data_IF_069372408386
#
_entry.id   IF_069372408386
#
_cell.length_a   1.000
_cell.length_b   1.000
_cell.length_c   1.000
_cell.angle_alpha   90.00
_cell.angle_beta   90.00
_cell.angle_gamma   90.00
#
_symmetry.space_group_name_H-M   'P 1'
#
loop_
_entity.id
_entity.type
_entity.pdbx_description
1 polymer ?
#
# COMPACT_ATOMS: atom_id res chain seq x y z
N UNK A 1 15.97 57.66 -19.87
CA UNK A 1 15.01 57.45 -19.13
C UNK A 1 14.41 55.80 -19.86
N UNK A 2 14.25 55.07 -19.19
CA UNK A 2 13.26 53.64 -19.09
C UNK A 2 13.34 53.23 -17.57
N UNK A 3 11.64 53.30 -17.33
CA UNK A 3 11.43 53.18 -16.29
C UNK A 3 11.44 51.78 -15.81
N UNK A 4 11.93 51.32 -14.77
CA UNK A 4 11.98 49.94 -13.94
C UNK A 4 10.48 49.89 -13.01
N UNK A 5 9.48 48.66 -13.70
CA UNK A 5 8.63 48.62 -12.93
C UNK A 5 8.88 47.39 -11.69
N UNK A 6 8.67 47.69 -10.39
CA UNK A 6 9.20 46.44 -9.33
C UNK A 6 7.56 46.04 -8.97
N UNK A 7 7.15 45.19 -9.83
CA UNK A 7 5.91 44.57 -9.23
C UNK A 7 6.14 43.60 -7.42
N UNK A 8 6.13 44.63 -6.77
CA UNK A 8 6.02 44.26 -5.68
C UNK A 8 4.94 43.18 -5.14
N UNK A 9 5.32 41.76 -5.10
CA UNK A 9 3.77 40.89 -5.02
C UNK A 9 4.20 40.72 -3.52
N UNK A 10 2.80 41.50 -2.92
CA UNK A 10 2.71 41.02 -1.41
C UNK A 10 2.41 39.88 -1.39
N UNK A 11 3.08 38.98 -0.85
CA UNK A 11 3.15 37.47 -0.02
C UNK A 11 1.98 37.92 1.44
N UNK A 12 0.55 37.89 1.01
CA UNK A 12 -0.30 37.37 2.41
C UNK A 12 0.08 35.78 2.81
N UNK A 13 0.64 35.85 4.13
CA UNK A 13 1.00 34.79 4.71
C UNK A 13 -0.75 34.32 5.48
N UNK A 14 -1.51 33.87 4.35
CA UNK A 14 -2.77 33.37 4.46
C UNK A 14 -2.26 31.78 5.18
N UNK A 15 -1.84 31.81 7.14
CA UNK A 15 -1.51 30.61 7.31
C UNK A 15 -2.34 29.81 6.98
N UNK A 16 -2.52 28.48 6.37
CA UNK A 16 -3.53 27.92 5.77
C UNK A 16 -3.59 27.24 6.88
N UNK A 17 -5.12 27.08 8.44
CA UNK A 17 -5.18 26.42 9.28
C UNK A 17 -5.19 24.59 8.70
N UNK A 18 -3.83 24.30 9.48
CA UNK A 18 -3.67 22.34 9.04
C UNK A 18 -5.18 21.59 9.23
N UNK A 19 -5.71 21.41 7.98
CA UNK A 19 -7.39 20.37 8.32
C UNK A 19 -6.67 19.36 8.81
N UNK A 20 -7.40 18.81 10.07
CA UNK A 20 -7.57 17.61 10.73
C UNK A 20 -8.61 16.62 10.11
N UNK A 21 -8.37 15.46 9.43
CA UNK A 21 -9.03 14.18 8.73
C UNK A 21 -9.17 13.79 10.33
N UNK A 22 -9.05 13.45 11.39
CA UNK A 22 -9.12 12.72 12.78
C UNK A 22 -10.41 13.73 13.54
N UNK A 23 -10.59 14.91 13.59
CA UNK A 23 -11.24 15.34 14.27
C UNK A 23 -12.72 16.35 13.56
N UNK A 24 -12.64 16.12 11.80
CA UNK A 24 -13.38 16.12 10.70
C UNK A 24 -13.57 15.20 10.15
N UNK A 25 -14.37 13.81 10.07
CA UNK A 25 -14.34 13.03 9.13
C UNK A 25 -15.23 12.91 8.06
N UNK A 26 -16.32 13.88 8.34
CA UNK A 26 -17.25 14.58 7.47
C UNK A 26 -16.87 15.32 6.17
N UNK A 27 -15.76 15.60 6.28
CA UNK A 27 -14.85 16.35 5.61
C UNK A 27 -14.89 15.54 4.34
N UNK A 28 -15.65 15.40 3.63
CA UNK A 28 -15.10 14.64 1.79
C UNK A 28 -14.07 14.98 0.99
N UNK A 29 -14.06 16.80 1.50
CA UNK A 29 -13.49 17.15 0.12
C UNK A 29 -11.93 17.92 0.87
N UNK A 30 -10.75 16.23 0.92
CA UNK A 30 -9.71 16.97 1.70
C UNK A 30 -8.58 17.06 0.61
N UNK A 31 -8.70 16.96 -0.73
CA UNK A 31 -7.55 17.16 -1.81
C UNK A 31 -7.08 15.87 -1.98
N UNK A 32 -6.95 15.02 -1.08
CA UNK A 32 -6.17 13.55 -1.16
C UNK A 32 -6.94 12.88 -2.03
N UNK A 33 -6.10 12.01 -2.79
CA UNK A 33 -6.40 10.99 -4.06
C UNK A 33 -5.54 10.01 -3.25
N UNK A 34 -6.90 9.02 -3.04
CA UNK A 34 -6.57 8.09 -2.34
C UNK A 34 -6.51 6.90 -4.24
N UNK A 35 -5.79 5.90 -3.29
CA UNK A 35 -4.74 4.76 -4.38
C UNK A 35 -5.00 3.62 -3.62
N UNK A 36 -5.52 2.32 -4.83
CA UNK A 36 -5.08 0.94 -4.15
C UNK A 36 -4.51 -0.04 -5.34
N UNK A 37 -3.66 -0.61 -4.16
CA UNK A 37 -2.55 -1.48 -4.86
C UNK A 37 -2.33 -2.48 -4.95
N UNK A 38 -2.67 -3.62 -5.82
CA UNK A 38 -2.71 -5.08 -5.76
C UNK A 38 -1.87 -5.91 -6.65
N UNK A 39 -1.85 -6.96 -7.44
CA UNK A 39 -1.55 -8.06 -8.12
C UNK A 39 -1.94 -7.36 -9.11
N UNK A 40 -3.66 -7.30 -9.44
CA UNK A 40 -4.60 -6.59 -10.38
C UNK A 40 -4.65 -4.99 -10.98
N UNK A 41 -3.56 -4.98 -9.92
CA UNK A 41 -3.53 -2.79 -9.99
C UNK A 41 -2.00 -2.68 -9.65
N UNK A 42 -0.88 -2.58 -10.21
CA UNK A 42 0.55 -2.45 -9.67
C UNK A 42 0.87 -1.19 -9.48
N UNK A 43 0.07 -0.38 -10.90
CA UNK A 43 -0.08 0.88 -10.50
C UNK A 43 -1.10 1.99 -9.82
N UNK A 44 -1.84 1.05 -9.19
CA UNK A 44 -2.94 1.78 -8.21
C UNK A 44 -3.75 2.73 -9.37
N UNK A 45 -4.04 2.77 -10.52
CA UNK A 45 -4.27 3.73 -11.19
C UNK A 45 -6.02 3.40 -11.06
N UNK A 46 -6.83 4.90 -10.90
CA UNK A 46 -8.48 4.60 -10.36
C UNK A 46 -9.27 3.92 -11.62
N UNK A 47 -9.84 2.56 -10.92
CA UNK A 47 -10.76 2.18 -11.41
C UNK A 47 -10.01 1.01 -12.64
N UNK A 48 -8.65 0.66 -12.03
CA UNK A 48 -8.22 -0.21 -13.24
C UNK A 48 -8.53 -1.69 -12.19
N UNK A 49 -8.49 -2.06 -11.19
CA UNK A 49 -8.69 -3.23 -10.12
C UNK A 49 -9.55 -3.94 -10.97
N UNK A 50 -9.11 -5.46 -10.92
CA UNK A 50 -9.92 -6.25 -10.83
C UNK A 50 -10.66 -6.92 -12.21
N UNK A 51 -9.75 -5.93 -13.24
CA UNK A 51 -10.31 -6.42 -14.61
C UNK A 51 -9.64 -7.51 -15.13
N UNK A 52 -9.05 -8.53 -15.02
CA UNK A 52 -8.99 -9.56 -15.62
C UNK A 52 -9.94 -10.70 -15.31
N UNK A 53 -10.02 -10.76 -16.59
CA UNK A 53 -11.22 -12.17 -16.38
C UNK A 53 -11.30 -13.50 -15.67
N UNK A 54 -11.97 -13.68 -14.87
CA UNK A 54 -11.94 -14.89 -14.20
C UNK A 54 -12.74 -15.97 -14.44
N UNK A 55 -12.91 -17.19 -14.26
CA UNK A 55 -13.93 -18.42 -14.34
C UNK A 55 -15.11 -18.10 -14.53
N UNK A 56 -15.43 -16.93 -13.45
CA UNK A 56 -16.39 -16.06 -13.26
C UNK A 56 -17.01 -15.02 -13.78
N UNK A 57 -16.29 -14.82 -14.97
CA UNK A 57 -16.75 -13.69 -16.25
C UNK A 57 -15.35 -12.57 -16.08
N UNK A 58 -15.62 -11.57 -16.80
CA UNK A 58 -14.74 -10.23 -17.52
C UNK A 58 -15.26 -9.41 -15.64
N UNK A 59 -14.02 -9.09 -15.42
CA UNK A 59 -14.24 -7.80 -14.19
C UNK A 59 -14.58 -8.46 -13.14
N UNK A 60 -13.94 -9.69 -12.49
CA UNK A 60 -14.61 -10.30 -11.66
C UNK A 60 -12.88 -11.04 -10.83
N UNK A 61 -12.05 -9.97 -10.64
CA UNK A 61 -10.54 -10.38 -10.16
C UNK A 61 -10.19 -11.47 -10.66
N UNK A 62 -9.53 -11.37 -11.57
CA UNK A 62 -9.06 -13.08 -12.11
C UNK A 62 -7.74 -13.32 -11.93
N UNK A 63 -7.20 -12.40 -11.45
CA UNK A 63 -5.57 -12.35 -10.93
C UNK A 63 -4.95 -11.83 -9.92
N UNK A 64 -6.01 -12.11 -8.64
CA UNK A 64 -6.14 -11.01 -7.13
C UNK A 64 -4.47 -11.36 -6.49
N UNK A 65 -4.34 -13.14 -6.84
CA UNK A 65 -2.34 -12.88 -5.88
C UNK A 65 -1.85 -13.86 -7.23
N UNK A 66 -0.44 -13.90 -6.52
CA UNK A 66 0.60 -14.76 -6.95
C UNK A 66 1.14 -15.77 -6.80
N UNK A 67 1.54 -16.92 -7.62
CA UNK A 67 2.90 -17.72 -7.34
C UNK A 67 4.23 -17.12 -7.20
N UNK A 68 4.87 -17.62 -5.53
CA UNK A 68 5.96 -16.85 -5.65
C UNK A 68 6.72 -18.51 -5.48
N UNK A 69 7.77 -18.44 -6.44
CA UNK A 69 9.03 -19.61 -6.55
C UNK A 69 9.75 -19.52 -5.69
N UNK A 70 10.50 -20.24 -5.19
CA UNK A 70 11.58 -20.29 -4.39
C UNK A 70 12.63 -19.19 -4.83
N UNK A 71 13.27 -17.88 -3.71
CA UNK A 71 14.34 -17.33 -4.28
C UNK A 71 13.65 -15.89 -5.45
N UNK A 72 12.30 -15.92 -5.48
CA UNK A 72 11.89 -15.23 -5.95
C UNK A 72 10.99 -13.50 -5.42
N UNK A 73 11.80 -12.42 -5.98
CA UNK A 73 11.68 -11.53 -5.28
C UNK A 73 10.59 -10.53 -6.67
N UNK A 74 9.51 -10.30 -5.56
CA UNK A 74 8.38 -9.30 -6.63
C UNK A 74 8.06 -7.95 -6.09
N UNK A 75 8.10 -7.10 -6.68
CA UNK A 75 7.94 -6.08 -6.41
C UNK A 75 6.02 -5.62 -6.36
N UNK A 76 5.66 -5.30 -4.45
CA UNK A 76 4.11 -5.27 -4.20
C UNK A 76 3.76 -3.67 -4.21
N UNK A 77 4.44 -3.21 -4.69
CA UNK A 77 4.36 -1.42 -5.12
C UNK A 77 5.83 -0.58 -5.50
N UNK A 78 5.49 0.28 -6.61
CA UNK A 78 6.87 1.62 -6.36
C UNK A 78 5.95 2.44 -6.48
N UNK A 79 5.76 3.47 -5.28
CA UNK A 79 5.31 4.51 -5.31
C UNK A 79 6.05 6.06 -5.16
N UNK A 80 5.78 6.96 -6.47
CA UNK A 80 6.29 7.75 -6.30
C UNK A 80 5.88 9.35 -5.51
N UNK A 81 6.38 10.31 -5.37
CA UNK A 81 5.98 11.28 -4.54
C UNK A 81 5.69 11.23 -2.82
N UNK A 82 5.14 11.86 -2.65
CA UNK A 82 4.20 12.04 -1.63
C UNK A 82 3.44 11.28 -1.06
N UNK A 83 3.31 10.83 0.06
CA UNK A 83 2.33 9.98 0.75
C UNK A 83 2.32 9.27 2.02
N UNK A 84 1.02 8.53 2.24
CA UNK A 84 0.94 8.02 3.56
C UNK A 84 0.47 6.48 2.90
N UNK A 85 1.06 5.31 3.39
CA UNK A 85 0.25 4.05 3.27
C UNK A 85 -0.58 4.11 5.12
N UNK A 86 -1.88 3.69 4.43
CA UNK A 86 -3.07 3.98 5.32
C UNK A 86 -3.34 2.04 5.77
N UNK A 87 -3.12 1.41 4.91
CA UNK A 87 -3.60 0.28 4.54
C UNK A 87 -3.18 -0.98 4.70
N UNK A 88 -2.07 -1.71 4.99
CA UNK A 88 -1.83 -3.12 4.00
C UNK A 88 -2.62 -4.39 4.49
N UNK A 89 -2.92 -5.40 3.74
CA UNK A 89 -3.34 -6.46 3.41
C UNK A 89 -2.81 -7.05 2.64
N UNK A 90 -2.42 -8.56 3.24
CA UNK A 90 -1.72 -9.87 2.27
C UNK A 90 -2.76 -11.20 3.12
N UNK A 91 -3.05 -12.07 2.32
CA UNK A 91 -3.02 -13.22 2.86
C UNK A 91 -1.86 -14.01 2.17
N UNK A 92 -2.04 -15.43 2.69
CA UNK A 92 -0.99 -16.50 2.20
C UNK A 92 -1.36 -17.84 2.90
N UNK A 93 -0.83 -18.83 2.24
CA UNK A 93 -0.84 -20.30 2.58
C UNK A 93 -0.99 -20.20 4.48
N UNK A 94 -1.67 -20.69 5.32
CA UNK A 94 -1.32 -20.58 6.68
C UNK A 94 -0.52 -21.42 7.23
N UNK A 95 0.66 -21.91 6.85
CA UNK A 95 1.46 -22.92 7.51
C UNK A 95 2.55 -22.32 7.89
N UNK A 96 3.60 -22.90 9.12
CA UNK A 96 4.40 -22.09 9.49
C UNK A 96 5.68 -21.89 8.49
N UNK A 97 6.01 -22.77 7.90
CA UNK A 97 6.70 -22.57 6.75
C UNK A 97 6.91 -21.78 5.83
N UNK A 98 5.47 -21.85 5.49
CA UNK A 98 5.11 -20.14 4.45
C UNK A 98 5.46 -18.74 5.11
N UNK A 99 4.65 -18.89 6.45
CA UNK A 99 4.60 -17.53 7.24
C UNK A 99 6.14 -16.74 7.22
N UNK A 100 7.11 -18.10 7.43
CA UNK A 100 8.48 -17.65 7.99
C UNK A 100 9.17 -17.31 6.88
N UNK A 101 8.78 -18.37 5.59
CA UNK A 101 9.80 -18.12 4.13
C UNK A 101 9.42 -17.13 3.56
N UNK A 102 8.83 -16.28 3.03
CA UNK A 102 8.17 -14.92 2.81
C UNK A 102 8.48 -13.57 3.34
N UNK A 103 9.35 -13.02 2.74
CA UNK A 103 9.94 -11.64 4.06
C UNK A 103 9.14 -10.35 2.94
N UNK A 104 8.73 -9.53 3.78
CA UNK A 104 8.44 -8.56 3.35
C UNK A 104 9.63 -7.30 3.58
N UNK A 105 9.90 -6.30 2.77
CA UNK A 105 10.91 -5.35 2.75
C UNK A 105 10.07 -4.15 1.88
N UNK A 106 10.38 -2.89 2.61
CA UNK A 106 10.05 -1.55 3.10
C UNK A 106 11.32 -0.75 2.96
N UNK A 107 11.10 -0.35 2.09
CA UNK A 107 12.13 1.42 1.41
C UNK A 107 11.46 2.83 1.47
N UNK A 108 11.89 3.84 2.22
CA UNK A 108 11.40 4.88 2.16
C UNK A 108 12.61 5.75 1.46
N UNK A 109 12.29 6.84 0.57
CA UNK A 109 13.07 7.89 0.08
C UNK A 109 14.29 7.33 -0.48
N UNK A 110 14.03 6.10 -1.17
CA UNK A 110 15.36 5.40 -1.70
C UNK A 110 16.76 5.32 -1.08
N UNK A 111 16.39 5.18 -0.03
CA UNK A 111 17.69 4.68 0.90
C UNK A 111 18.12 2.96 0.92
N UNK A 112 19.69 3.00 1.16
CA UNK A 112 20.04 2.05 0.79
C UNK A 112 19.54 0.51 1.02
N UNK A 113 19.21 0.84 2.38
CA UNK A 113 18.90 -0.20 3.14
C UNK A 113 17.14 -0.30 3.89
N UNK A 114 16.75 -1.26 3.82
CA UNK A 114 15.23 -0.85 3.74
C UNK A 114 14.72 -0.90 5.41
N UNK A 115 14.05 0.06 5.86
CA UNK A 115 13.32 0.72 7.14
C UNK A 115 12.58 -0.18 7.50
N UNK A 116 11.71 -1.55 6.76
CA UNK A 116 11.09 -2.92 7.42
C UNK A 116 11.47 -3.94 6.76
N UNK A 117 12.04 -4.86 7.41
CA UNK A 117 12.31 -6.22 6.66
C UNK A 117 11.98 -7.26 7.82
N UNK A 118 11.61 -8.07 7.57
CA UNK A 118 10.36 -9.45 8.40
C UNK A 118 9.80 -10.37 7.53
N UNK A 119 9.67 -11.46 8.08
CA UNK A 119 8.81 -12.47 7.56
C UNK A 119 7.66 -12.19 7.39
N UNK A 120 6.59 -11.88 6.22
CA UNK A 120 5.24 -11.53 6.25
C UNK A 120 4.60 -12.11 7.50
N UNK A 121 4.46 -13.18 7.53
CA UNK A 121 3.50 -13.47 9.40
C UNK A 121 3.93 -12.52 10.20
N UNK A 122 5.15 -12.53 10.58
CA UNK A 122 5.18 -11.20 11.42
C UNK A 122 4.20 -9.82 11.70
N UNK A 123 4.73 -9.50 10.74
CA UNK A 123 3.67 -7.92 10.01
C UNK A 123 2.54 -8.33 10.13
N UNK A 124 2.05 -9.27 9.76
CA UNK A 124 0.65 -9.12 9.46
C UNK A 124 -0.47 -9.92 10.98
N UNK A 125 0.28 -10.72 11.94
CA UNK A 125 -0.21 -10.97 13.28
C UNK A 125 0.87 -11.79 13.78
N UNK A 126 1.64 -11.24 14.60
CA UNK A 126 2.93 -12.44 15.58
C UNK A 126 2.45 -13.75 15.09
N UNK A 127 3.65 -13.97 14.99
CA UNK A 127 3.79 -15.74 14.91
C UNK A 127 3.96 -16.58 16.20
N UNK A 128 2.83 -16.11 16.95
CA UNK A 128 3.03 -16.86 18.48
C UNK A 128 1.67 -17.63 18.36
N UNK A 129 0.72 -17.71 17.62
CA UNK A 129 -0.38 -18.73 17.85
C UNK A 129 0.23 -20.21 17.56
N UNK A 130 0.53 -21.09 18.32
CA UNK A 130 0.51 -22.51 17.59
C UNK A 130 -0.62 -22.95 16.71
N UNK A 131 -0.49 -23.51 15.97
CA UNK A 131 -1.61 -23.94 15.15
C UNK A 131 -2.25 -25.32 15.57
N UNK A 132 -3.24 -25.18 16.51
CA UNK A 132 -3.00 -26.48 16.85
C UNK A 132 -3.78 -26.94 16.39
N UNK A 133 -3.24 -28.72 15.52
CA UNK A 133 -3.78 -29.56 14.24
C UNK A 133 -4.90 -29.94 14.87
N UNK A 134 -5.58 -29.51 13.46
CA UNK A 134 -7.22 -30.19 13.90
C UNK A 134 -6.98 -31.32 13.33
N UNK A 135 -6.86 -32.35 14.37
CA UNK A 135 -7.09 -33.96 14.56
C UNK A 135 -8.06 -34.27 15.66
N UNK A 136 -9.32 -33.69 15.20
CA UNK A 136 -10.35 -34.40 15.76
C UNK A 136 -11.55 -34.35 14.93
N UNK A 137 -10.99 -36.14 14.25
CA UNK A 137 -12.18 -36.63 13.74
C UNK A 137 -13.07 -37.18 14.83
N UNK A 138 -14.54 -36.78 14.80
CA UNK A 138 -15.81 -37.06 15.34
C UNK A 138 -16.86 -37.66 14.18
#
# INVERSE_FOLDING_TARGET
>A
MLTTLIAACALSSGAAKAQSLVTEPYRLDTGLKSRSISFENPAGQPGQGGQAKSNLGAGRKGAPSRDLKPGETVTLCDIKGPGTIRHIWMTMKPDPETLRSCVVRIWWEGQKHPSIECPVGDLNRGASRKQIPSSVSH
#
